data_IF_904673915952
#
_entry.id   IF_904673915952
#
_cell.length_a   1.000
_cell.length_b   1.000
_cell.length_c   1.000
_cell.angle_alpha   90.00
_cell.angle_beta   90.00
_cell.angle_gamma   90.00
#
_symmetry.space_group_name_H-M   'P 1'
#
loop_
_entity.id
_entity.type
_entity.pdbx_description
1 polymer ?
#
# COMPACT_ATOMS: atom_id res chain seq x y z
N UNK A 1 -19.90 -17.64 4.14
CA UNK A 1 -18.87 -16.30 3.94
C UNK A 1 -20.19 -15.58 3.29
N UNK A 2 -19.45 -13.94 4.57
CA UNK A 2 -20.32 -12.99 3.33
C UNK A 2 -20.05 -12.42 2.26
N UNK A 3 -21.12 -12.28 1.54
CA UNK A 3 -20.76 -12.08 -0.18
C UNK A 3 -20.05 -11.01 -0.13
N UNK A 4 -20.05 -9.60 0.58
CA UNK A 4 -19.32 -8.33 0.60
C UNK A 4 -17.66 -9.10 0.88
N UNK A 5 -16.93 -9.98 1.61
CA UNK A 5 -15.82 -10.42 1.70
C UNK A 5 -15.52 -11.17 1.07
N UNK A 6 -16.40 -12.32 0.31
CA UNK A 6 -15.98 -12.75 -1.20
C UNK A 6 -15.53 -11.37 -2.59
N UNK A 7 -16.56 -10.57 -2.54
CA UNK A 7 -16.25 -9.43 -3.46
C UNK A 7 -15.19 -8.57 -3.26
N UNK A 8 -14.29 -8.80 -1.86
CA UNK A 8 -13.20 -7.72 -1.72
C UNK A 8 -12.03 -8.65 -1.79
N UNK A 9 -12.17 -10.36 -1.30
CA UNK A 9 -11.14 -11.10 -2.02
C UNK A 9 -10.60 -11.65 -3.24
N UNK A 10 -11.94 -10.69 -4.20
CA UNK A 10 -11.61 -10.90 -5.54
C UNK A 10 -10.76 -9.45 -6.03
N UNK A 11 -10.96 -8.45 -5.37
CA UNK A 11 -10.14 -7.19 -5.49
C UNK A 11 -8.68 -7.30 -5.96
N UNK A 12 -7.82 -6.47 -6.71
CA UNK A 12 -6.81 -6.78 -6.82
C UNK A 12 -5.79 -5.58 -6.01
N UNK A 13 -5.77 -6.01 -4.62
CA UNK A 13 -5.22 -5.79 -3.73
C UNK A 13 -3.68 -6.06 -3.83
N UNK A 14 -2.65 -5.00 -3.38
CA UNK A 14 -0.91 -5.23 -3.32
C UNK A 14 -0.45 -5.99 -2.37
N UNK A 15 0.28 -7.03 -3.02
CA UNK A 15 0.83 -7.85 -2.00
C UNK A 15 2.60 -7.63 -1.95
N UNK A 16 2.67 -7.57 -1.05
CA UNK A 16 4.65 -6.95 -0.60
C UNK A 16 5.21 -8.19 -0.05
N UNK A 17 5.70 -8.78 -1.41
CA UNK A 17 6.50 -10.59 -0.38
C UNK A 17 8.51 -10.01 -0.15
N UNK A 18 8.53 -10.32 0.76
CA UNK A 18 9.62 -10.28 1.45
C UNK A 18 9.92 -11.43 1.60
N UNK A 19 11.74 -12.01 1.06
CA UNK A 19 12.14 -13.10 1.66
C UNK A 19 13.50 -12.57 2.62
N UNK A 20 13.11 -13.52 3.94
CA UNK A 20 13.66 -12.84 4.94
C UNK A 20 14.70 -14.24 5.23
N UNK A 21 16.07 -13.69 6.09
CA UNK A 21 16.79 -14.63 6.26
C UNK A 21 17.49 -14.42 8.24
N UNK A 22 17.17 -15.16 8.75
CA UNK A 22 17.73 -14.52 10.01
C UNK A 22 18.22 -16.46 10.16
N UNK A 23 18.38 -16.35 12.33
CA UNK A 23 19.16 -17.56 12.73
C UNK A 23 18.24 -18.58 13.02
N UNK A 24 16.94 -18.23 12.53
CA UNK A 24 16.18 -19.72 12.14
C UNK A 24 15.57 -20.09 10.83
N UNK A 25 16.12 -19.50 9.55
CA UNK A 25 16.34 -19.74 8.53
C UNK A 25 16.06 -18.83 7.82
N UNK A 26 15.58 -19.15 6.22
CA UNK A 26 14.91 -18.37 5.88
C UNK A 26 13.58 -18.83 5.00
N UNK A 27 12.79 -17.82 5.10
CA UNK A 27 10.85 -17.72 5.17
C UNK A 27 10.77 -16.74 4.16
N UNK A 28 9.47 -16.75 3.68
CA UNK A 28 8.94 -15.56 3.44
C UNK A 28 7.82 -15.01 4.11
N UNK A 29 7.39 -13.20 3.90
CA UNK A 29 6.14 -12.56 4.76
C UNK A 29 5.74 -11.75 3.73
N UNK A 30 4.70 -11.89 3.82
CA UNK A 30 3.39 -11.38 2.49
C UNK A 30 2.62 -10.34 3.57
N UNK A 31 2.71 -9.03 2.82
CA UNK A 31 1.50 -8.26 3.41
C UNK A 31 0.76 -7.65 2.65
N UNK A 32 -0.42 -7.12 3.03
CA UNK A 32 -1.39 -6.48 1.80
C UNK A 32 -0.96 -4.93 2.02
N UNK A 33 -0.82 -4.32 0.99
CA UNK A 33 -0.42 -3.22 1.31
C UNK A 33 -1.25 -2.12 1.82
N UNK A 34 -2.52 -2.30 1.21
CA UNK A 34 -3.75 -1.25 1.84
C UNK A 34 -4.23 -2.06 2.93
N UNK A 35 -4.21 -2.58 3.14
CA UNK A 35 -4.83 -3.49 4.53
C UNK A 35 -3.96 -3.19 5.86
N UNK A 36 -3.79 -2.60 6.37
CA UNK A 36 -3.35 -2.44 7.52
C UNK A 36 -3.66 -3.68 8.62
N UNK A 37 -2.14 -4.01 8.90
CA UNK A 37 -2.51 -5.08 9.47
C UNK A 37 -2.48 -6.84 8.76
N UNK A 38 -2.80 -6.82 7.83
CA UNK A 38 -2.65 -7.91 7.24
C UNK A 38 -1.45 -8.44 6.83
N UNK A 39 -1.15 -9.30 7.32
CA UNK A 39 0.50 -9.86 6.94
C UNK A 39 0.43 -11.49 7.40
N UNK A 40 0.70 -12.57 6.26
CA UNK A 40 1.74 -13.93 7.15
C UNK A 40 2.72 -14.19 6.59
N UNK A 41 2.96 -14.96 7.00
CA UNK A 41 4.27 -15.67 6.80
C UNK A 41 4.69 -17.20 6.23
N UNK A 42 5.56 -18.09 5.46
CA UNK A 42 5.09 -19.09 5.03
C UNK A 42 6.75 -19.71 4.73
N UNK A 43 7.30 -20.69 4.66
CA UNK A 43 8.37 -21.58 4.67
C UNK A 43 8.71 -21.48 3.09
N UNK A 44 7.21 -21.39 1.95
CA UNK A 44 7.53 -21.85 0.45
C UNK A 44 6.47 -21.06 0.16
N UNK A 45 6.72 -20.54 -1.12
CA UNK A 45 6.06 -19.70 -2.17
C UNK A 45 4.83 -20.10 -2.14
N UNK A 46 4.69 -21.43 -2.41
CA UNK A 46 3.13 -21.90 -2.65
C UNK A 46 2.83 -22.01 -1.20
N UNK A 47 3.28 -22.07 0.30
CA UNK A 47 2.50 -22.45 1.13
C UNK A 47 1.83 -20.36 1.61
N UNK A 48 2.82 -19.68 0.90
CA UNK A 48 2.89 -18.25 1.40
C UNK A 48 1.12 -17.63 0.55
N UNK A 49 1.21 -18.00 -0.80
CA UNK A 49 -0.36 -18.27 -1.34
C UNK A 49 -1.73 -18.55 -0.46
N UNK A 50 -1.33 -19.57 -0.13
CA UNK A 50 -2.36 -20.20 0.94
C UNK A 50 -2.92 -19.11 1.92
N UNK A 51 -1.45 -19.08 2.82
CA UNK A 51 -1.52 -18.43 3.99
C UNK A 51 -2.14 -16.97 4.12
N UNK A 52 -2.37 -16.15 2.78
CA UNK A 52 -2.36 -14.97 2.83
C UNK A 52 -3.54 -14.49 2.11
N UNK A 53 -4.16 -15.89 1.86
CA UNK A 53 -5.77 -15.95 1.20
C UNK A 53 -6.85 -15.79 2.88
N UNK A 54 -6.04 -16.96 3.61
CA UNK A 54 -6.83 -17.43 4.62
C UNK A 54 -6.60 -15.88 5.86
N UNK A 55 -5.54 -15.70 5.96
CA UNK A 55 -5.53 -13.74 6.42
C UNK A 55 -6.11 -12.79 5.97
N UNK A 56 -6.32 -12.68 4.55
CA UNK A 56 -7.04 -11.20 4.06
C UNK A 56 -8.64 -11.99 4.62
N UNK A 57 -9.05 -13.44 3.89
CA UNK A 57 -10.48 -13.51 4.78
C UNK A 57 -10.92 -13.50 6.11
N UNK A 58 -10.02 -13.71 7.09
CA UNK A 58 -10.15 -13.26 8.34
C UNK A 58 -9.99 -12.03 9.36
N UNK A 59 -9.25 -11.32 8.03
CA UNK A 59 -9.64 -9.91 8.39
C UNK A 59 -10.43 -9.40 7.84
N UNK A 60 -11.31 -9.60 6.55
CA UNK A 60 -11.99 -8.57 5.92
C UNK A 60 -13.00 -9.39 6.75
N UNK A 61 -13.66 -10.17 7.25
CA UNK A 61 -14.58 -10.52 8.28
C UNK A 61 -14.94 -9.98 9.19
N UNK A 62 -13.55 -10.02 10.32
CA UNK A 62 -13.23 -8.89 10.80
C UNK A 62 -13.75 -7.71 11.11
N UNK A 63 -13.02 -6.93 9.82
CA UNK A 63 -13.01 -5.48 10.17
C UNK A 63 -14.95 -5.58 9.49
N UNK A 64 -15.16 -6.02 8.50
CA UNK A 64 -16.74 -6.02 8.42
C UNK A 64 -17.60 -6.52 9.60
N UNK A 65 -17.58 -7.04 10.40
CA UNK A 65 -18.55 -7.90 11.51
C UNK A 65 -18.44 -6.87 12.96
N UNK A 66 -17.26 -6.05 12.62
CA UNK A 66 -17.54 -4.76 13.46
C UNK A 66 -17.59 -3.19 12.98
N UNK A 67 -18.01 -3.43 11.73
CA UNK A 67 -18.45 -2.35 10.93
C UNK A 67 -17.24 -1.17 10.77
N UNK A 68 -16.15 -1.81 10.54
CA UNK A 68 -14.90 -0.89 10.22
C UNK A 68 -14.91 -0.72 8.57
N UNK A 69 -14.55 0.26 8.02
CA UNK A 69 -14.68 0.37 6.63
C UNK A 69 -13.36 -0.09 6.43
N UNK A 70 -13.17 -0.57 5.20
CA UNK A 70 -11.82 -1.43 4.15
C UNK A 70 -11.59 -0.63 3.08
N UNK A 71 -10.49 -0.07 2.97
CA UNK A 71 -9.58 0.78 2.00
C UNK A 71 -10.44 -0.63 0.53
N UNK A 72 -10.30 0.08 -0.93
CA UNK A 72 -10.19 -0.38 -1.55
C UNK A 72 -8.49 -0.30 -2.34
N UNK A 73 -8.38 -1.17 -3.16
CA UNK A 73 -6.89 -1.35 -3.82
C UNK A 73 -6.61 -0.17 -4.23
N UNK A 74 -5.33 0.02 -4.41
CA UNK A 74 -4.88 1.21 -5.19
C UNK A 74 -4.28 0.73 -6.43
N UNK A 75 -4.06 1.46 -7.47
CA UNK A 75 -3.08 1.65 -8.61
C UNK A 75 -4.41 0.48 -9.50
N UNK A 76 -3.85 0.43 -10.60
CA UNK A 76 -4.60 0.11 -12.24
C UNK A 76 -4.63 1.00 -12.86
N UNK A 77 -5.68 1.53 -13.36
CA UNK A 77 -5.78 2.16 -14.72
C UNK A 77 -6.40 3.51 -14.53
N UNK A 78 -6.37 4.10 -12.68
CA UNK A 78 -7.07 4.70 -12.60
C UNK A 78 -5.88 6.24 -12.01
N UNK A 79 -4.74 5.82 -12.78
CA UNK A 79 -3.51 6.64 -12.50
C UNK A 79 -3.78 7.76 -13.80
N UNK A 80 -3.74 9.25 -13.13
CA UNK A 80 -4.16 10.19 -13.98
C UNK A 80 -2.72 11.07 -14.06
N UNK A 81 -2.24 10.65 -13.34
CA UNK A 81 -0.48 11.19 -13.09
C UNK A 81 -0.80 12.47 -12.25
N UNK A 82 -1.88 12.75 -11.81
CA UNK A 82 -2.27 13.80 -10.82
C UNK A 82 -3.13 13.50 -9.29
N UNK A 83 -2.63 14.16 -8.86
CA UNK A 83 -3.18 13.66 -6.99
C UNK A 83 -2.81 15.28 -6.41
N UNK A 84 -3.56 15.16 -5.51
CA UNK A 84 -3.82 16.55 -4.54
C UNK A 84 -2.75 16.21 -3.48
N UNK A 85 -1.72 16.93 -3.24
CA UNK A 85 -0.69 16.96 -1.79
C UNK A 85 -0.93 17.96 -0.81
N UNK A 86 -1.30 17.89 0.44
CA UNK A 86 -1.51 18.86 1.19
C UNK A 86 0.05 18.92 2.44
N UNK A 87 0.48 20.40 2.26
CA UNK A 87 1.62 20.11 2.61
C UNK A 87 1.44 21.39 3.82
N UNK A 88 2.47 21.03 5.51
CA UNK A 88 2.35 22.85 5.95
C UNK A 88 2.90 24.12 5.25
N UNK A 89 2.23 24.73 5.77
CA UNK A 89 2.45 25.83 5.15
C UNK A 89 3.96 26.76 5.00
N UNK A 90 4.96 26.06 6.29
CA UNK A 90 6.18 26.10 6.02
C UNK A 90 7.12 25.14 4.56
N UNK A 91 6.52 24.01 5.13
CA UNK A 91 7.44 23.45 3.64
C UNK A 91 6.67 23.80 2.18
N UNK A 92 5.51 24.37 1.78
CA UNK A 92 4.98 24.49 0.82
C UNK A 92 5.69 25.78 0.53
N UNK A 93 6.12 27.26 1.20
CA UNK A 93 6.92 28.08 1.39
C UNK A 93 8.27 27.61 0.54
N UNK A 94 8.80 26.88 1.64
CA UNK A 94 10.01 26.42 1.27
C UNK A 94 10.34 26.31 0.14
N UNK A 95 9.76 25.19 -0.43
CA UNK A 95 9.41 24.77 -1.62
C UNK A 95 9.45 25.32 -2.94
N UNK A 96 8.28 26.43 -3.04
CA UNK A 96 8.55 27.59 -3.86
C UNK A 96 9.46 28.30 -4.08
N UNK A 97 10.40 28.62 -3.24
CA UNK A 97 11.18 29.04 -2.92
C UNK A 97 12.07 28.94 -3.71
N UNK A 98 13.07 27.66 -3.64
CA UNK A 98 13.69 26.90 -3.95
C UNK A 98 13.27 26.09 -5.67
N UNK A 99 11.94 26.26 -5.53
CA UNK A 99 11.48 26.33 -7.32
C UNK A 99 12.02 27.52 -7.74
N UNK A 100 11.78 28.72 -7.29
CA UNK A 100 12.12 29.60 -7.98
C UNK A 100 13.81 30.02 -8.14
N UNK A 101 14.59 29.69 -7.35
CA UNK A 101 15.88 29.78 -7.09
C UNK A 101 16.45 28.88 -8.40
N UNK A 102 15.56 27.96 -8.32
CA UNK A 102 16.31 26.25 -9.40
C UNK A 102 15.78 27.02 -11.44
N UNK A 103 14.77 28.23 -10.90
CA UNK A 103 14.25 28.68 -12.47
C UNK A 103 12.84 27.73 -12.74
N UNK A 104 12.30 27.01 -12.17
CA UNK A 104 11.28 25.72 -12.83
C UNK A 104 9.84 26.18 -11.52
N UNK A 105 9.09 25.61 -12.49
CA UNK A 105 7.62 25.62 -11.49
C UNK A 105 7.95 24.66 -10.44
N UNK A 106 7.03 24.68 -9.56
CA UNK A 106 6.65 24.31 -8.14
C UNK A 106 6.48 22.88 -8.68
N UNK A 107 5.82 22.56 -9.38
CA UNK A 107 5.38 21.21 -9.73
C UNK A 107 6.89 20.58 -10.35
N UNK A 108 7.38 20.95 -11.36
CA UNK A 108 8.44 20.66 -11.72
C UNK A 108 9.55 19.63 -10.74
N UNK A 109 9.67 20.96 -9.23
CA UNK A 109 10.76 20.82 -8.35
C UNK A 109 9.89 19.95 -7.59
N UNK A 110 8.84 19.86 -7.44
CA UNK A 110 7.84 18.70 -6.75
C UNK A 110 8.51 17.56 -7.17
N UNK A 111 7.97 17.42 -8.67
CA UNK A 111 8.38 15.60 -9.70
C UNK A 111 9.60 15.57 -9.40
N UNK A 112 10.71 16.58 -9.03
CA UNK A 112 11.74 16.02 -9.16
C UNK A 112 12.50 15.50 -7.47
N UNK A 113 11.98 16.78 -6.90
CA UNK A 113 12.00 15.61 -5.44
C UNK A 113 11.69 14.37 -5.13
N UNK A 114 10.44 14.07 -5.81
CA UNK A 114 9.62 12.40 -5.60
C UNK A 114 10.78 11.61 -6.59
N UNK A 115 11.37 12.04 -7.14
CA UNK A 115 11.26 11.35 -8.37
C UNK A 115 12.95 10.88 -7.88
N UNK A 116 13.67 11.54 -6.87
CA UNK A 116 14.78 10.89 -6.21
C UNK A 116 14.90 9.53 -5.51
#
# INVERSE_FOLDING_TARGET
MNSRVKEYMELPYNRVVQKIKDESGEYYVCKILELDGCSTWADTFEELETNIKEAMQGYLETKFENGFDVPLPVGGEDYSGKFVLRLPKQLHQRLSIEAKEEGVSLNQYALYKLAR
#
